data_IF_531712432513
#
_entry.id   IF_531712432513
#
_cell.length_a   1.000
_cell.length_b   1.000
_cell.length_c   1.000
_cell.angle_alpha   90.00
_cell.angle_beta   90.00
_cell.angle_gamma   90.00
#
_symmetry.space_group_name_H-M   'P 1'
#
loop_
_entity.id
_entity.type
_entity.pdbx_description
1 polymer ?
#
# COMPACT_ATOMS: atom_id res chain seq x y z
N UNK A 1 9.65 -31.49 -32.08
CA UNK A 1 10.46 -30.46 -33.19
C UNK A 1 9.90 -29.16 -32.36
N UNK A 2 11.06 -28.50 -31.92
CA UNK A 2 10.89 -27.15 -31.98
C UNK A 2 10.81 -26.60 -32.98
N UNK A 3 9.31 -25.86 -33.66
CA UNK A 3 8.94 -25.36 -34.43
C UNK A 3 9.49 -23.64 -34.14
N UNK A 4 10.21 -23.12 -33.73
CA UNK A 4 10.74 -21.81 -33.88
C UNK A 4 10.41 -20.80 -34.99
N UNK A 5 9.17 -20.16 -34.77
CA UNK A 5 8.92 -19.40 -36.18
C UNK A 5 10.03 -18.40 -36.73
N UNK A 6 10.91 -18.19 -37.99
CA UNK A 6 11.53 -17.53 -38.17
C UNK A 6 11.46 -15.86 -37.72
N UNK A 7 12.54 -15.19 -37.55
CA UNK A 7 12.51 -13.90 -36.70
C UNK A 7 11.75 -12.63 -36.97
N UNK A 8 12.00 -12.40 -38.34
CA UNK A 8 11.10 -12.06 -39.12
C UNK A 8 9.37 -11.53 -39.02
N UNK A 9 8.87 -13.02 -39.06
CA UNK A 9 7.39 -13.53 -38.91
C UNK A 9 7.02 -13.44 -37.33
N UNK A 10 8.10 -14.01 -36.45
CA UNK A 10 7.95 -13.56 -34.82
C UNK A 10 7.64 -12.30 -34.52
N UNK A 11 8.12 -11.36 -34.74
CA UNK A 11 8.17 -9.59 -34.84
C UNK A 11 7.03 -9.26 -35.68
N UNK A 12 6.73 -9.35 -36.65
CA UNK A 12 5.13 -9.26 -37.04
C UNK A 12 4.11 -9.97 -36.77
N UNK A 13 3.93 -10.99 -36.26
CA UNK A 13 2.87 -11.23 -35.52
C UNK A 13 2.97 -10.86 -33.84
N UNK A 14 3.89 -10.44 -33.60
CA UNK A 14 4.23 -9.43 -32.13
C UNK A 14 3.19 -8.63 -32.33
N UNK A 15 3.79 -7.24 -33.37
CA UNK A 15 3.46 -6.33 -33.31
C UNK A 15 1.69 -5.82 -34.04
N UNK A 16 1.30 -7.39 -34.80
CA UNK A 16 -0.36 -7.43 -34.90
C UNK A 16 -0.39 -7.62 -33.86
N UNK A 17 -0.04 -8.24 -32.73
CA UNK A 17 -0.94 -8.94 -31.95
C UNK A 17 -1.25 -7.71 -30.43
N UNK A 18 0.05 -7.09 -30.49
CA UNK A 18 -0.49 -5.95 -29.78
C UNK A 18 -1.31 -5.06 -30.39
N UNK A 19 -1.49 -4.27 -31.86
CA UNK A 19 -1.96 -3.21 -32.26
C UNK A 19 -3.15 -3.66 -32.06
N UNK A 20 -3.77 -4.98 -32.17
CA UNK A 20 -5.06 -5.76 -32.51
C UNK A 20 -5.60 -5.51 -30.86
N UNK A 21 -4.29 -5.42 -29.80
CA UNK A 21 -4.89 -5.36 -28.36
C UNK A 21 -5.31 -4.24 -28.31
N UNK A 22 -4.31 -2.64 -28.41
CA UNK A 22 -4.85 -1.30 -28.22
C UNK A 22 -5.65 -1.08 -28.73
N UNK A 23 -6.03 -1.72 -29.60
CA UNK A 23 -7.67 -1.05 -30.23
C UNK A 23 -8.93 -1.94 -29.69
N UNK A 24 -8.88 -2.97 -28.87
CA UNK A 24 -10.24 -3.18 -28.14
C UNK A 24 -9.85 -2.74 -27.29
N UNK A 25 -8.75 -2.08 -26.34
CA UNK A 25 -8.87 -1.43 -24.73
C UNK A 25 -7.57 -0.92 -24.88
N UNK A 26 -8.40 0.44 -24.34
CA UNK A 26 -7.19 1.64 -24.20
C UNK A 26 -5.94 1.07 -23.45
N UNK A 27 -6.62 0.63 -22.10
CA UNK A 27 -5.65 -0.02 -20.90
C UNK A 27 -5.24 -0.91 -20.77
N UNK A 28 -4.58 -1.19 -22.09
CA UNK A 28 -4.00 -2.66 -22.25
C UNK A 28 -2.72 -2.26 -22.24
N UNK A 29 -2.33 -0.99 -22.55
CA UNK A 29 -0.88 -0.47 -22.51
C UNK A 29 -0.11 -0.89 -20.71
N UNK A 30 -1.07 -0.52 -19.77
CA UNK A 30 -0.65 -0.97 -18.58
C UNK A 30 0.06 -2.22 -18.12
N UNK A 31 -1.04 -3.66 -18.97
CA UNK A 31 -0.27 -5.00 -18.69
C UNK A 31 0.50 -5.16 -19.71
N UNK A 32 0.45 -4.44 -20.81
CA UNK A 32 1.53 -5.13 -21.62
C UNK A 32 2.75 -4.60 -21.43
N UNK A 33 3.25 -3.30 -20.77
CA UNK A 33 4.19 -2.62 -19.72
C UNK A 33 4.59 -3.62 -18.55
N UNK A 34 3.70 -4.33 -17.47
CA UNK A 34 3.97 -5.05 -16.55
C UNK A 34 5.04 -5.81 -17.40
N UNK A 35 6.24 -5.27 -16.99
CA UNK A 35 7.62 -6.32 -16.95
C UNK A 35 8.02 -6.70 -15.59
N UNK A 36 6.73 -6.28 -14.07
CA UNK A 36 7.29 -7.33 -13.25
C UNK A 36 6.85 -8.80 -13.53
N UNK A 37 8.35 -9.06 -12.30
CA UNK A 37 8.45 -10.66 -12.06
C UNK A 37 6.99 -10.83 -12.08
N UNK A 38 6.50 -12.55 -13.19
CA UNK A 38 5.23 -13.50 -13.53
C UNK A 38 4.91 -13.71 -11.81
N UNK A 39 4.08 -13.47 -11.85
CA UNK A 39 3.33 -13.95 -9.92
C UNK A 39 3.40 -13.40 -9.53
N UNK A 40 3.82 -11.89 -9.16
CA UNK A 40 3.60 -11.27 -7.85
C UNK A 40 2.99 -9.69 -8.35
N UNK A 41 2.03 -9.68 -7.62
CA UNK A 41 1.38 -7.78 -7.94
C UNK A 41 2.41 -7.14 -6.52
N UNK A 42 2.57 -6.05 -7.39
CA UNK A 42 3.31 -4.63 -7.01
C UNK A 42 2.70 -4.74 -5.58
N UNK A 43 3.91 -5.16 -4.99
CA UNK A 43 4.05 -4.83 -2.81
C UNK A 43 3.34 -3.64 -2.74
N UNK A 44 4.30 -2.63 -3.13
CA UNK A 44 4.53 -0.80 -2.66
C UNK A 44 3.02 -0.58 -2.58
N UNK A 45 2.61 -1.37 -4.37
CA UNK A 45 1.17 -0.06 -4.54
C UNK A 45 -0.09 -1.28 -3.77
N UNK A 46 -0.03 -2.20 -3.38
CA UNK A 46 -0.87 -3.09 -2.81
C UNK A 46 -0.68 -2.50 -1.76
N UNK A 47 0.29 -2.60 -1.04
CA UNK A 47 0.52 -2.05 0.49
C UNK A 47 -0.36 -0.66 0.90
N UNK A 48 0.26 0.62 -0.19
CA UNK A 48 -0.33 2.10 -0.15
C UNK A 48 -1.90 2.06 -0.15
N UNK A 49 -2.50 1.08 -0.98
CA UNK A 49 -3.74 1.01 -1.31
C UNK A 49 -4.69 0.29 -0.09
N UNK A 50 -4.30 -0.43 1.08
CA UNK A 50 -4.59 -1.30 1.87
C UNK A 50 -4.38 -0.83 3.36
N UNK A 51 -3.06 -0.04 3.55
CA UNK A 51 -2.76 -0.26 4.73
C UNK A 51 -3.49 0.12 6.10
N UNK A 52 -4.96 0.73 5.50
CA UNK A 52 -5.95 0.97 6.55
C UNK A 52 -6.96 -0.50 7.29
N UNK A 53 -6.38 -1.35 6.13
CA UNK A 53 -7.58 -2.00 6.99
C UNK A 53 -6.85 -3.59 7.72
N UNK A 54 -7.36 -3.54 8.54
CA UNK A 54 -6.52 -4.08 10.17
C UNK A 54 -6.80 -5.75 9.50
N UNK A 55 -5.52 -5.70 9.12
CA UNK A 55 -5.66 -7.39 8.80
C UNK A 55 -4.10 -8.16 9.11
N UNK A 56 -3.80 -9.10 9.73
CA UNK A 56 -2.20 -9.86 10.11
C UNK A 56 -1.98 -9.67 9.04
N UNK A 57 -0.37 -9.64 9.36
CA UNK A 57 0.82 -9.89 8.36
C UNK A 57 0.71 -10.88 7.38
N UNK A 58 0.20 -12.13 7.74
CA UNK A 58 -0.29 -13.01 7.36
C UNK A 58 -1.01 -13.11 5.98
N UNK A 59 -2.15 -12.33 6.08
CA UNK A 59 -3.21 -11.98 5.61
C UNK A 59 -2.81 -11.10 4.40
N UNK A 60 -1.39 -9.88 4.51
CA UNK A 60 -0.53 -9.50 3.29
C UNK A 60 0.20 -9.92 2.90
N UNK A 61 1.17 -10.86 3.13
CA UNK A 61 1.49 -12.07 1.97
C UNK A 61 0.98 -12.78 1.22
N UNK A 62 -0.36 -13.32 1.95
CA UNK A 62 -1.05 -14.23 0.70
C UNK A 62 -1.33 -13.29 -0.43
N UNK A 63 -2.40 -11.97 0.29
CA UNK A 63 -2.96 -11.20 -0.57
C UNK A 63 -2.21 -10.46 -1.90
N UNK A 64 -0.34 -10.84 -1.09
CA UNK A 64 0.43 -10.22 -2.19
C UNK A 64 1.42 -11.64 -2.92
N UNK A 65 0.90 -12.72 -2.94
CA UNK A 65 1.43 -13.44 -3.69
C UNK A 65 2.72 -14.32 -3.00
N UNK A 66 2.56 -13.97 -1.65
CA UNK A 66 4.22 -14.17 -0.86
C UNK A 66 3.93 -15.33 0.13
N UNK A 67 5.02 -16.31 0.48
CA UNK A 67 5.01 -16.41 1.80
C UNK A 67 5.14 -15.20 2.65
N UNK A 68 5.42 -15.42 3.92
CA UNK A 68 5.92 -14.19 5.23
C UNK A 68 7.29 -14.13 4.87
N UNK A 69 7.90 -14.74 4.76
CA UNK A 69 9.23 -14.79 4.91
C UNK A 69 9.69 -13.72 3.43
N UNK A 70 9.38 -14.47 2.28
CA UNK A 70 9.37 -13.42 1.10
C UNK A 70 9.17 -11.94 1.24
N UNK A 71 7.84 -11.95 1.73
CA UNK A 71 7.17 -10.75 2.28
C UNK A 71 7.78 -9.64 2.93
N UNK A 72 8.22 -10.18 4.47
CA UNK A 72 8.71 -9.68 5.20
C UNK A 72 9.92 -9.09 3.99
N UNK A 73 11.04 -9.82 3.68
CA UNK A 73 12.02 -9.24 2.95
C UNK A 73 12.17 -8.33 2.01
N UNK A 74 11.08 -8.59 1.29
CA UNK A 74 10.69 -8.01 -0.21
C UNK A 74 10.17 -6.85 0.41
N UNK A 75 9.30 -6.54 1.50
CA UNK A 75 9.20 -5.55 1.69
C UNK A 75 10.48 -4.32 2.43
N UNK A 76 11.37 -5.36 3.55
CA UNK A 76 12.07 -4.14 3.70
C UNK A 76 13.18 -3.75 2.45
N UNK A 77 12.90 -4.03 1.64
CA UNK A 77 13.45 -3.81 0.27
C UNK A 77 13.43 -2.59 -0.69
N UNK A 78 11.69 -2.73 -0.48
CA UNK A 78 10.87 -1.74 -0.62
C UNK A 78 10.50 -0.55 -0.58
N UNK A 79 10.75 -0.99 1.11
CA UNK A 79 10.32 0.51 2.20
C UNK A 79 11.82 0.88 3.32
N UNK A 80 12.43 0.18 3.00
CA UNK A 80 13.89 -0.02 3.63
C UNK A 80 13.36 0.14 5.97
N UNK A 81 12.08 -0.84 5.98
CA UNK A 81 11.44 -0.97 7.35
C UNK A 81 11.00 -2.23 7.47
N UNK A 82 10.63 -2.39 8.92
CA UNK A 82 9.51 -3.79 8.58
C UNK A 82 7.94 -3.70 8.14
N UNK A 83 7.49 -4.34 7.95
CA UNK A 83 5.79 -4.30 8.29
C UNK A 83 5.18 -3.25 8.67
N UNK A 84 5.49 -3.75 10.20
CA UNK A 84 4.88 -3.63 11.52
C UNK A 84 5.24 -2.08 11.77
N UNK A 85 6.37 -1.21 11.24
CA UNK A 85 6.14 -0.06 11.94
C UNK A 85 5.97 0.77 10.50
N UNK A 86 6.16 -0.02 9.67
CA UNK A 86 5.99 1.32 8.20
C UNK A 86 4.21 1.15 8.33
N UNK A 87 2.76 0.44 8.96
CA UNK A 87 1.80 0.13 9.20
C UNK A 87 1.36 0.89 9.93
N UNK A 88 2.36 1.08 11.10
CA UNK A 88 2.16 1.96 12.51
C UNK A 88 2.10 3.31 11.82
N UNK A 89 3.54 3.87 11.29
CA UNK A 89 3.91 4.69 10.72
C UNK A 89 2.78 5.66 10.13
N UNK A 90 2.53 5.08 8.99
CA UNK A 90 1.61 5.42 7.94
C UNK A 90 0.10 5.51 8.09
N UNK A 91 -0.68 4.81 9.11
CA UNK A 91 -1.51 5.09 9.83
C UNK A 91 -1.21 6.27 11.02
N UNK A 92 -0.45 6.31 11.82
CA UNK A 92 -0.22 7.79 12.48
C UNK A 92 -0.20 8.92 11.86
N UNK A 93 0.09 9.11 10.47
CA UNK A 93 0.34 9.88 9.75
C UNK A 93 -1.02 10.34 8.92
N UNK A 94 -1.98 9.33 8.41
CA UNK A 94 -3.33 9.36 7.94
C UNK A 94 -4.11 10.21 9.11
N UNK A 95 -4.00 9.86 10.36
CA UNK A 95 -4.38 10.25 11.78
C UNK A 95 -4.25 11.66 12.13
N UNK A 96 -2.72 11.97 11.44
CA UNK A 96 -2.39 13.29 12.28
C UNK A 96 -3.08 14.92 11.94
N UNK A 97 -3.76 14.37 10.41
CA UNK A 97 -4.34 15.84 9.82
C UNK A 97 -6.16 15.54 10.64
N UNK A 98 -6.76 14.52 10.60
CA UNK A 98 -8.33 14.80 11.82
C UNK A 98 -7.98 15.52 12.81
N UNK A 99 -6.60 14.83 13.30
CA UNK A 99 -6.72 15.06 14.95
C UNK A 99 -6.16 16.88 14.98
N UNK A 100 -5.43 16.95 14.36
CA UNK A 100 -4.89 18.52 13.79
C UNK A 100 -5.65 18.99 13.46
N UNK A 101 -6.59 19.61 12.48
CA UNK A 101 -7.44 20.52 11.59
C UNK A 101 -8.26 20.25 12.00
N UNK A 102 -9.17 19.00 11.80
CA UNK A 102 -10.44 18.69 11.90
C UNK A 102 -11.29 18.37 13.57
N UNK A 103 -10.19 18.96 14.67
CA UNK A 103 -10.39 18.71 15.88
C UNK A 103 -11.37 17.16 16.43
N UNK A 104 -10.86 16.31 15.55
CA UNK A 104 -11.97 14.75 15.68
C UNK A 104 -10.95 14.36 17.00
N UNK A 105 -11.87 14.07 17.16
CA UNK A 105 -11.17 13.22 19.29
C UNK A 105 -10.89 11.83 19.14
N UNK A 106 -9.59 11.25 19.24
CA UNK A 106 -9.13 10.15 18.95
C UNK A 106 -10.10 8.45 19.14
N UNK A 107 -10.96 8.61 20.15
CA UNK A 107 -12.13 7.68 19.81
C UNK A 107 -12.69 7.23 18.66
N UNK A 108 -12.65 8.58 18.26
CA UNK A 108 -13.80 8.62 17.18
C UNK A 108 -12.70 8.15 15.75
N UNK A 109 -11.59 8.22 15.47
CA UNK A 109 -10.59 8.19 14.31
C UNK A 109 -10.05 6.71 14.59
N UNK A 110 -9.47 6.34 15.54
CA UNK A 110 -8.63 5.30 15.82
C UNK A 110 -9.07 3.61 14.60
N UNK A 111 -10.51 3.43 14.76
CA UNK A 111 -10.85 2.39 14.17
C UNK A 111 -10.23 2.70 12.37
N UNK A 112 -11.20 4.38 12.12
CA UNK A 112 -10.73 4.27 10.94
C UNK A 112 -9.91 4.19 10.17
N UNK A 113 -8.60 4.85 10.89
CA UNK A 113 -7.42 4.86 10.48
C UNK A 113 -6.75 3.25 10.68
N UNK A 114 -7.37 2.11 11.01
CA UNK A 114 -6.87 1.07 10.94
C UNK A 114 -6.41 0.29 12.75
N UNK A 115 -6.60 1.41 13.72
CA UNK A 115 -6.34 0.46 14.70
C UNK A 115 -7.03 -0.12 15.35
N UNK A 116 -6.66 -0.90 16.34
CA UNK A 116 -7.67 -2.23 17.05
C UNK A 116 -7.80 -1.82 18.74
N UNK A 117 -6.82 -0.64 19.12
CA UNK A 117 -7.15 -0.60 20.63
C UNK A 117 -6.71 0.95 20.66
N UNK A 118 -7.48 1.98 20.70
CA UNK A 118 -7.39 3.12 21.49
C UNK A 118 -5.92 3.49 22.32
N UNK A 119 -6.21 2.60 23.05
CA UNK A 119 -4.06 2.88 23.96
C UNK A 119 -3.36 2.47 23.09
N UNK A 120 -3.00 1.40 22.39
CA UNK A 120 -2.07 1.17 21.34
C UNK A 120 -1.59 2.47 20.78
N UNK A 121 -2.97 2.99 19.80
CA UNK A 121 -2.85 4.00 19.41
C UNK A 121 -2.65 5.44 19.71
N UNK A 122 -2.93 6.03 21.44
CA UNK A 122 -2.54 6.60 21.38
C UNK A 122 -1.07 6.88 22.48
N UNK A 123 -0.51 5.20 22.63
CA UNK A 123 0.97 4.79 22.75
C UNK A 123 2.27 5.86 21.38
N UNK A 124 1.22 4.96 20.59
CA UNK A 124 2.20 5.00 19.20
C UNK A 124 2.09 6.30 18.51
N UNK A 125 1.20 7.17 18.71
CA UNK A 125 1.01 8.75 18.31
C UNK A 125 2.16 9.32 18.86
N UNK A 126 2.02 8.94 20.60
CA UNK A 126 2.89 10.31 21.46
C UNK A 126 3.75 9.94 20.78
N UNK A 127 4.44 8.27 21.30
CA UNK A 127 6.09 8.18 20.84
C UNK A 127 6.53 8.59 19.23
N UNK A 128 5.11 8.92 18.40
CA UNK A 128 5.64 9.73 16.98
C UNK A 128 5.90 11.07 16.91
N UNK A 129 5.00 11.13 17.59
CA UNK A 129 4.73 13.18 17.16
C UNK A 129 4.92 14.14 18.48
N UNK A 130 5.60 12.94 19.73
CA UNK A 130 5.77 14.03 20.58
C UNK A 130 4.72 13.99 21.94
N UNK A 131 3.39 14.75 21.28
CA UNK A 131 2.55 15.05 22.13
C UNK A 131 1.13 13.66 22.17
N UNK A 132 0.45 13.54 22.75
CA UNK A 132 -1.28 12.62 23.08
C UNK A 132 -1.99 13.46 21.90
N UNK A 133 -2.73 12.46 21.25
CA UNK A 133 -3.86 12.40 20.46
C UNK A 133 -4.40 13.21 21.10
N UNK A 134 -5.43 12.99 22.18
CA UNK A 134 -6.16 13.64 23.00
C UNK A 134 -5.42 15.58 23.26
N UNK A 135 -4.64 15.70 23.92
CA UNK A 135 -3.93 17.10 23.33
C UNK A 135 -3.76 17.53 22.40
N UNK A 136 -3.75 17.33 20.93
CA UNK A 136 -3.32 17.97 20.04
C UNK A 136 -4.66 17.91 19.56
N UNK A 137 -6.26 17.17 19.54
CA UNK A 137 -7.48 16.93 19.65
C UNK A 137 -7.99 18.42 20.17
N UNK A 138 -7.58 18.40 21.54
CA UNK A 138 -8.36 19.59 22.47
C UNK A 138 -7.68 21.13 22.22
N UNK A 139 -6.20 21.67 21.03
CA UNK A 139 -6.66 22.89 20.87
C UNK A 139 -7.22 23.97 19.88
N UNK A 140 -8.22 24.20 20.78
CA UNK A 140 -9.00 25.41 20.17
C UNK A 140 -7.92 26.06 19.17
N UNK A 141 -8.55 26.41 18.28
CA UNK A 141 -7.82 27.67 17.30
C UNK A 141 -8.89 28.32 18.08
N UNK A 142 -8.21 29.56 18.63
CA UNK A 142 -8.49 30.89 19.11
C UNK A 142 -9.58 31.37 17.90
N UNK A 143 -10.64 31.93 17.72
CA UNK A 143 -11.97 32.05 16.58
C UNK A 143 -10.91 33.27 15.43
N UNK A 144 -10.40 33.25 14.34
CA UNK A 144 -10.27 33.64 13.54
C UNK A 144 -11.28 34.73 12.22
#
# INVERSE_FOLDING_TARGET
MDYKLPQELSKLKIQEAVTVLRSINKGIDNILSDFSEPNKINLAGFMERNYMFNMPLEKFSYLTGRSLTTFKRDFKRAFNTTPQNWLTKKRLELAHYPLTEKHRKPIDIFYEVGFENLSHFSYAFKKQFGVTPTKLADRKIPDR
#
